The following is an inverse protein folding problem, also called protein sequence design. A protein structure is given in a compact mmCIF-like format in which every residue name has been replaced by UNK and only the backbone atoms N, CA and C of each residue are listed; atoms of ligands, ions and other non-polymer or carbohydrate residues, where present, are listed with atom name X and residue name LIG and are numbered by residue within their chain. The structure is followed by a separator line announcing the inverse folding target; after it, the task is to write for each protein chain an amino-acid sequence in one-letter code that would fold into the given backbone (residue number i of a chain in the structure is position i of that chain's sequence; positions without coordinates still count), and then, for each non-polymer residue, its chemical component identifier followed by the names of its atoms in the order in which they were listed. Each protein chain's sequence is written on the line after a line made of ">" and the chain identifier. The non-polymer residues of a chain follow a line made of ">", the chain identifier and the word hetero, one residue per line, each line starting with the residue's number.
data_IF_238588320716
#
_entry.id   IF_238588320716
#
_cell.length_a   1.000
_cell.length_b   1.000
_cell.length_c   1.000
_cell.angle_alpha   90.00
_cell.angle_beta   90.00
_cell.angle_gamma   90.00
#
_symmetry.space_group_name_H-M   'P 1'
#
loop_
_entity.id
_entity.type
_entity.pdbx_description
1 polymer ?
#
# COMPACT_ATOMS: atom_id res chain seq x y z
N UNK A 1 18.48 12.34 -5.65
CA UNK A 1 17.59 12.14 -4.39
C UNK A 1 17.01 10.43 -4.27
N UNK A 2 17.73 9.21 -3.74
CA UNK A 2 16.94 8.09 -3.61
C UNK A 2 15.82 8.08 -2.59
N UNK A 3 14.63 7.82 -2.98
CA UNK A 3 13.28 8.04 -2.21
C UNK A 3 12.73 6.91 -1.64
N UNK A 4 14.27 5.81 -0.75
CA UNK A 4 14.19 5.08 -0.34
C UNK A 4 14.15 5.66 1.25
N UNK A 5 12.53 5.07 1.62
CA UNK A 5 12.88 4.81 3.59
C UNK A 5 13.84 4.39 4.42
N UNK A 6 13.79 5.38 5.36
CA UNK A 6 14.66 5.38 6.45
C UNK A 6 14.52 3.69 6.63
N UNK A 7 15.40 2.82 6.77
CA UNK A 7 15.10 1.35 7.84
C UNK A 7 14.21 1.52 8.84
N UNK A 8 14.26 2.43 9.48
CA UNK A 8 13.52 2.54 10.76
C UNK A 8 11.97 2.67 11.01
N UNK A 9 11.84 3.92 9.56
CA UNK A 9 10.49 3.66 9.03
C UNK A 9 10.04 2.58 8.44
N UNK A 10 10.64 1.65 7.37
CA UNK A 10 10.01 0.52 7.45
C UNK A 10 9.74 -0.18 8.66
N UNK A 11 10.96 -0.72 9.20
CA UNK A 11 10.36 -1.25 10.68
C UNK A 11 9.04 -0.92 11.69
N UNK A 12 8.89 0.43 11.49
CA UNK A 12 7.73 1.04 12.13
C UNK A 12 6.24 0.88 11.38
N UNK A 13 5.97 1.09 10.08
CA UNK A 13 5.55 0.72 9.21
C UNK A 13 4.92 -1.09 9.14
N UNK A 14 5.78 -1.88 8.90
CA UNK A 14 5.98 -3.24 9.03
C UNK A 14 5.42 -3.41 10.50
N UNK A 15 5.64 -2.97 11.58
CA UNK A 15 5.05 -3.30 12.64
C UNK A 15 3.56 -2.56 12.91
N UNK A 16 3.30 -1.74 12.45
CA UNK A 16 2.10 -1.38 12.57
C UNK A 16 1.17 -1.76 11.50
N UNK A 17 1.59 -2.53 10.75
CA UNK A 17 1.26 -3.20 9.72
C UNK A 17 -0.08 -3.85 10.02
N UNK A 18 -1.80 -4.12 9.59
CA UNK A 18 -2.49 -4.64 9.69
C UNK A 18 -2.91 -5.96 8.51
N UNK A 19 -3.24 -6.94 8.69
CA UNK A 19 -3.53 -7.53 7.14
C UNK A 19 -4.82 -7.81 6.74
N UNK A 20 -5.17 -7.40 6.03
CA UNK A 20 -6.91 -7.20 5.79
C UNK A 20 -7.17 -7.61 4.09
N UNK A 21 -8.52 -8.21 3.81
CA UNK A 21 -9.64 -8.34 2.71
C UNK A 21 -8.98 -6.97 2.16
N UNK A 22 -8.38 -7.52 0.81
CA UNK A 22 -8.39 -6.31 -0.31
C UNK A 22 -9.66 -5.10 -0.35
N UNK A 23 -10.78 -5.90 -0.06
CA UNK A 23 -12.05 -4.97 -0.12
C UNK A 23 -12.52 -4.15 0.88
N UNK A 24 -11.60 -4.06 1.54
CA UNK A 24 -11.52 -3.37 3.28
C UNK A 24 -10.43 -2.05 2.72
N UNK A 25 -9.41 -1.96 1.72
CA UNK A 25 -8.86 -0.53 1.73
C UNK A 25 -9.95 0.02 1.25
N UNK A 26 -8.53 1.74 1.08
CA UNK A 26 -9.52 2.81 1.03
C UNK A 26 -8.81 3.62 0.36
N UNK A 27 -8.86 4.43 -0.71
CA UNK A 27 -7.78 5.59 -1.44
C UNK A 27 -7.34 6.36 -0.04
N UNK A 28 -6.03 7.07 -0.12
CA UNK A 28 -5.36 7.35 1.42
C UNK A 28 -4.81 6.45 2.17
N UNK A 29 -5.22 5.56 2.33
CA UNK A 29 -4.35 4.51 2.86
C UNK A 29 -3.25 3.71 2.19
N UNK A 30 -2.19 2.68 3.00
CA UNK A 30 -1.10 2.47 2.30
C UNK A 30 -0.71 1.21 2.50
N UNK A 31 -0.29 0.59 1.59
CA UNK A 31 -0.48 -1.19 1.45
C UNK A 31 1.08 -1.27 1.02
N UNK A 32 1.38 -2.58 1.50
CA UNK A 32 3.00 -3.25 0.98
C UNK A 32 2.74 -3.91 -0.23
N UNK A 33 2.91 -3.39 -0.83
CA UNK A 33 3.38 -4.10 -2.80
C UNK A 33 4.86 -4.55 -2.99
N UNK A 34 4.36 -6.24 -3.18
CA UNK A 34 5.76 -6.59 -4.08
C UNK A 34 5.47 -6.62 -5.27
N UNK A 35 7.07 -5.80 -5.59
CA UNK A 35 7.08 -5.54 -7.36
C UNK A 35 8.44 -6.30 -7.69
N UNK A 36 9.07 -6.28 -9.41
CA UNK A 36 9.69 -7.25 -9.39
C UNK A 36 11.41 -6.82 -8.35
N UNK A 37 11.58 -5.66 -8.26
CA UNK A 37 12.66 -5.51 -7.23
C UNK A 37 12.98 -5.70 -5.51
N UNK A 38 11.02 -6.45 -5.40
CA UNK A 38 10.97 -6.12 -3.63
C UNK A 38 9.80 -5.53 -3.61
N UNK A 39 9.41 -6.06 -2.36
CA UNK A 39 8.36 -5.17 -1.35
C UNK A 39 8.71 -3.82 -1.37
N UNK A 40 7.71 -2.53 -1.44
CA UNK A 40 7.64 -0.98 -0.93
C UNK A 40 6.01 -0.58 -0.99
N UNK A 41 6.09 0.21 0.40
CA UNK A 41 5.12 0.84 0.47
C UNK A 41 4.81 1.90 -0.30
N UNK A 42 3.25 1.84 -0.76
CA UNK A 42 2.77 2.71 -1.46
C UNK A 42 1.21 3.03 -1.48
N UNK A 43 0.88 4.24 -1.54
CA UNK A 43 -0.53 5.06 -1.22
C UNK A 43 -1.80 4.90 -1.94
N UNK A 44 -3.01 3.92 -1.58
CA UNK A 44 -3.87 4.02 -2.47
C UNK A 44 -4.26 5.06 -3.51
N UNK A 45 -4.49 5.19 -4.38
CA UNK A 45 -5.20 6.27 -4.87
C UNK A 45 -6.47 6.06 -5.64
N UNK A 46 -6.88 5.09 -6.36
CA UNK A 46 -8.10 4.69 -6.34
C UNK A 46 -8.13 2.98 -6.45
N UNK A 47 -8.96 2.62 -6.15
CA UNK A 47 -9.70 1.13 -6.14
C UNK A 47 -10.67 1.13 -7.69
N UNK A 48 -10.48 0.02 -8.36
CA UNK A 48 -11.78 -0.24 -9.39
C UNK A 48 -11.99 -1.67 -8.72
N UNK A 49 -13.34 -2.01 -8.60
CA UNK A 49 -14.13 -3.00 -8.75
C UNK A 49 -14.28 -3.46 -10.23
N UNK A 50 -14.11 -5.03 -10.11
CA UNK A 50 -13.90 -5.63 -11.86
C UNK A 50 -15.09 -6.38 -11.21
N UNK A 51 -15.25 -7.07 -12.72
CA UNK A 51 -16.45 -8.37 -12.51
C UNK A 51 -15.81 -9.78 -12.33
N UNK A 52 -16.19 -10.81 -11.66
CA UNK A 52 -15.60 -12.32 -11.72
C UNK A 52 -15.28 -11.96 -10.27
N UNK A 53 -15.23 -10.32 -9.03
CA UNK A 53 -14.48 -10.73 -8.29
C UNK A 53 -12.80 -9.92 -7.82
N UNK A 54 -12.78 -9.72 -9.39
CA UNK A 54 -11.39 -9.22 -8.81
C UNK A 54 -11.77 -7.70 -8.94
N UNK A 55 -10.44 -6.58 -8.18
CA UNK A 55 -9.91 -5.45 -8.22
C UNK A 55 -8.59 -5.24 -8.64
N UNK A 56 -8.80 -4.04 -8.79
CA UNK A 56 -7.40 -3.10 -9.13
C UNK A 56 -7.19 -1.92 -8.46
N UNK A 57 -6.17 -2.32 -7.42
CA UNK A 57 -6.03 -1.12 -6.74
C UNK A 57 -4.93 -0.12 -7.48
N UNK A 58 -4.72 1.11 -7.88
CA UNK A 58 -3.89 2.32 -8.23
C UNK A 58 -2.96 2.15 -7.38
N UNK A 59 -1.72 2.65 -7.41
CA UNK A 59 -0.92 3.20 -6.30
C UNK A 59 0.02 3.97 -6.85
N UNK A 60 0.14 4.86 -5.50
CA UNK A 60 1.72 5.79 -5.65
C UNK A 60 2.40 5.61 -4.95
N UNK A 61 3.60 5.35 -5.54
CA UNK A 61 5.22 5.01 -4.40
C UNK A 61 5.76 6.58 -4.00
N UNK A 62 6.29 5.99 -3.12
CA UNK A 62 6.97 7.48 -2.54
C UNK A 62 7.86 8.21 -3.24
N UNK A 63 8.76 7.16 -4.57
CA UNK A 63 9.27 8.18 -5.46
C UNK A 63 7.96 8.72 -6.90
N UNK A 64 6.96 8.82 -6.15
CA UNK A 64 5.89 9.38 -7.17
C UNK A 64 5.31 8.19 -8.32
N UNK A 65 6.28 7.49 -8.55
CA UNK A 65 5.78 6.20 -9.48
C UNK A 65 4.49 5.81 -9.24
N UNK A 66 3.86 5.25 -10.29
CA UNK A 66 2.90 5.01 -10.24
C UNK A 66 2.49 3.32 -10.69
N UNK A 67 2.11 2.85 -9.39
CA UNK A 67 1.76 1.11 -9.75
C UNK A 67 0.32 0.63 -9.29
N UNK A 68 -0.16 -0.38 -9.86
CA UNK A 68 -1.06 -0.88 -10.02
C UNK A 68 -0.49 -3.25 -9.55
N UNK A 69 -2.00 -2.40 -8.42
CA UNK A 69 -2.21 -4.53 -8.19
C UNK A 69 -3.34 -4.52 -8.42
N UNK A 70 -3.13 -6.03 -9.33
CA UNK A 70 -4.50 -6.75 -9.40
C UNK A 70 -4.86 -7.95 -8.85
N UNK A 71 -5.76 -8.17 -7.96
CA UNK A 71 -5.79 -9.43 -6.74
C UNK A 71 -7.36 -9.44 -6.93
N UNK A 72 -7.65 -10.99 -6.58
CA UNK A 72 -8.86 -10.79 -5.39
C UNK A 72 -9.35 -10.16 -4.49
N UNK A 73 -10.46 -9.48 -4.61
CA UNK A 73 -11.39 -8.98 -3.22
C UNK A 73 -10.90 -9.42 -2.59
N UNK A 74 -10.86 -10.95 -1.60
CA UNK A 74 -10.44 -11.36 -0.42
C UNK A 74 -9.15 -11.57 -0.57
N UNK A 75 -8.42 -11.26 -1.20
CA UNK A 75 -6.65 -11.36 -0.92
C UNK A 75 -6.22 -10.64 0.12
N UNK A 76 -5.37 -11.42 0.96
CA UNK A 76 -4.92 -10.29 1.85
C UNK A 76 -4.22 -9.67 1.31
N UNK A 77 -3.92 -8.37 2.03
CA UNK A 77 -3.15 -7.44 2.09
C UNK A 77 -2.61 -6.27 3.36
N UNK A 78 -1.20 -6.30 3.33
CA UNK A 78 -1.11 -5.73 4.64
C UNK A 78 -0.95 -3.98 4.00
N UNK A 79 -2.04 -3.24 4.85
CA UNK A 79 -2.53 -1.96 5.26
C UNK A 79 -2.06 -1.18 6.21
N UNK A 80 -1.93 -0.25 6.01
CA UNK A 80 -1.92 0.91 7.40
C UNK A 80 -2.82 2.29 6.79
N UNK A 81 -3.88 2.55 7.89
CA UNK A 81 -4.53 3.55 7.55
C UNK A 81 -3.49 4.89 7.04
N UNK A 82 -4.31 6.07 6.62
CA UNK A 82 -3.79 7.80 6.77
C UNK A 82 -3.03 7.88 7.87
N UNK A 83 -3.97 7.44 8.89
CA UNK A 83 -3.30 8.35 10.41
C UNK A 83 -2.41 7.52 10.38
N UNK A 84 -1.89 6.35 10.81
CA UNK A 84 -0.75 5.61 10.95
C UNK A 84 0.07 5.47 10.22
N UNK A 85 -0.07 5.46 8.46
CA UNK A 85 0.89 5.98 8.12
C UNK A 85 2.03 7.07 8.27
N UNK A 86 0.77 8.83 8.41
CA UNK A 86 1.87 9.94 8.96
C UNK A 86 2.67 9.57 10.37
N UNK A 87 1.70 8.99 11.31
CA UNK A 87 2.12 8.47 12.54
C UNK A 87 3.68 7.85 12.50
N UNK A 88 3.85 6.80 11.44
CA UNK A 88 5.21 6.33 11.60
C UNK A 88 6.01 6.87 10.42
N UNK A 89 6.00 8.07 9.64
CA UNK A 89 6.16 8.96 9.05
C UNK A 89 6.84 8.66 7.23
N UNK A 90 5.91 7.71 6.92
CA UNK A 90 5.26 7.40 5.55
C UNK A 90 4.95 8.16 4.68
N UNK A 91 4.67 9.42 5.94
CA UNK A 91 3.94 10.36 4.65
C UNK A 91 4.07 12.12 6.02
N UNK A 92 3.74 12.93 5.07
CA UNK A 92 3.40 14.33 6.11
C UNK A 92 1.83 14.47 6.01
#
# INVERSE_FOLDING_TARGET
>A
MSARLSSAVERAAAKAAQERPVRLVRPGWWVYAYGPVGGTWAEVVAIEWRPQGQVRVKLRHLDGSAGVVETSRSAPMSYLTEATARRVGLCR
#
